data_IF_409617488828
#
_entry.id   IF_409617488828
#
_cell.length_a   1.000
_cell.length_b   1.000
_cell.length_c   1.000
_cell.angle_alpha   90.00
_cell.angle_beta   90.00
_cell.angle_gamma   90.00
#
_symmetry.space_group_name_H-M   'P 1'
#
loop_
_entity.id
_entity.type
_entity.pdbx_description
1 polymer ?
#
# COMPACT_ATOMS: atom_id res chain seq x y z
N UNK A 1 13.60 7.10 -24.11
CA UNK A 1 14.49 5.92 -23.67
C UNK A 1 15.91 5.57 -24.57
N UNK A 2 16.61 5.26 -24.21
CA UNK A 2 17.91 4.62 -24.47
C UNK A 2 17.73 3.16 -25.03
N UNK A 3 17.24 2.76 -26.57
CA UNK A 3 17.05 1.72 -26.62
C UNK A 3 18.32 0.65 -27.26
N UNK A 4 18.59 -0.45 -27.18
CA UNK A 4 19.73 -0.99 -28.47
C UNK A 4 19.49 -2.34 -28.21
N UNK A 5 19.32 -3.40 -29.87
CA UNK A 5 18.81 -4.57 -29.63
C UNK A 5 20.48 -5.15 -29.93
N UNK A 6 20.59 -5.98 -29.24
CA UNK A 6 21.96 -7.05 -29.37
C UNK A 6 21.43 -8.58 -30.07
N UNK A 7 22.54 -9.36 -30.39
CA UNK A 7 22.55 -10.36 -30.13
C UNK A 7 22.84 -11.27 -28.94
N UNK A 8 22.02 -12.16 -28.37
CA UNK A 8 22.29 -13.12 -27.06
C UNK A 8 22.91 -14.36 -27.78
N UNK A 9 23.18 -15.08 -26.86
CA UNK A 9 24.16 -16.15 -27.22
C UNK A 9 23.34 -17.27 -27.93
N UNK A 10 22.47 -17.35 -27.42
CA UNK A 10 21.65 -18.47 -28.75
C UNK A 10 20.99 -17.86 -29.56
N UNK A 11 21.74 -16.80 -30.30
CA UNK A 11 21.38 -16.10 -31.94
C UNK A 11 20.15 -15.44 -31.99
N UNK A 12 19.23 -15.46 -30.85
CA UNK A 12 18.66 -14.40 -30.68
C UNK A 12 18.48 -13.12 -30.19
N UNK A 13 17.34 -12.18 -30.65
CA UNK A 13 17.81 -10.56 -30.32
C UNK A 13 17.14 -10.27 -29.08
N UNK A 14 17.91 -9.91 -28.04
CA UNK A 14 17.48 -9.23 -26.73
C UNK A 14 17.94 -7.60 -26.84
N UNK A 15 16.96 -7.05 -25.49
CA UNK A 15 17.05 -5.96 -25.38
C UNK A 15 17.47 -4.96 -24.63
N UNK A 16 18.41 -4.12 -24.71
CA UNK A 16 19.13 -3.27 -23.92
C UNK A 16 18.51 -2.40 -23.72
N UNK A 17 17.51 -1.68 -22.64
CA UNK A 17 17.24 -0.35 -22.01
C UNK A 17 18.20 0.45 -21.03
N UNK A 18 18.74 1.62 -21.56
CA UNK A 18 19.10 2.45 -20.47
C UNK A 18 20.14 1.19 -19.87
N UNK A 19 21.02 0.76 -20.59
CA UNK A 19 21.95 -0.26 -19.64
C UNK A 19 21.58 -1.23 -18.80
N UNK A 20 19.79 -1.74 -18.94
CA UNK A 20 19.65 -2.94 -18.19
C UNK A 20 19.05 -3.80 -19.70
N UNK A 21 19.48 -5.07 -19.33
CA UNK A 21 18.93 -5.88 -20.11
C UNK A 21 17.17 -6.33 -19.70
N UNK A 22 16.64 -6.38 -20.42
CA UNK A 22 14.95 -6.23 -20.40
C UNK A 22 14.40 -7.58 -20.88
N UNK A 23 15.76 -8.70 -21.91
CA UNK A 23 15.57 -9.63 -21.67
C UNK A 23 17.33 -10.46 -21.49
N UNK A 24 16.87 -11.46 -21.10
CA UNK A 24 18.20 -12.43 -20.91
C UNK A 24 19.36 -12.10 -21.99
N UNK A 25 20.19 -12.03 -21.67
CA UNK A 25 22.05 -12.35 -22.85
C UNK A 25 21.91 -13.42 -23.29
N UNK A 26 21.37 -15.00 -22.59
CA UNK A 26 21.83 -16.08 -22.74
C UNK A 26 21.03 -16.52 -23.47
N UNK A 27 19.48 -16.79 -22.90
CA UNK A 27 18.07 -17.10 -23.98
C UNK A 27 17.11 -16.36 -23.44
N UNK A 28 16.97 -14.96 -24.31
CA UNK A 28 15.38 -14.37 -24.38
C UNK A 28 13.96 -14.77 -24.32
N UNK A 29 13.74 -15.84 -25.19
CA UNK A 29 12.73 -16.05 -25.20
C UNK A 29 12.31 -16.80 -24.17
N UNK A 30 13.30 -18.20 -23.91
CA UNK A 30 12.87 -18.85 -22.80
C UNK A 30 13.36 -18.49 -21.09
N UNK A 31 13.63 -17.09 -21.24
CA UNK A 31 13.40 -17.23 -19.85
C UNK A 31 12.34 -15.66 -19.73
N UNK A 32 11.78 -15.52 -20.82
CA UNK A 32 10.39 -14.41 -20.44
C UNK A 32 9.00 -16.04 -20.60
N UNK A 33 9.71 -16.97 -21.41
CA UNK A 33 8.39 -18.11 -20.93
C UNK A 33 8.23 -18.18 -19.41
N UNK A 34 9.51 -18.67 -18.86
CA UNK A 34 9.46 -19.15 -17.22
C UNK A 34 9.24 -17.97 -16.43
N UNK A 35 9.47 -16.29 -16.82
CA UNK A 35 8.84 -15.19 -16.02
C UNK A 35 7.36 -15.32 -16.40
N UNK A 36 6.69 -15.46 -17.40
CA UNK A 36 5.22 -15.54 -17.56
C UNK A 36 4.40 -16.69 -17.07
N UNK A 37 4.99 -17.84 -17.14
CA UNK A 37 4.46 -19.03 -16.65
C UNK A 37 3.94 -19.17 -14.70
N UNK A 38 5.30 -18.59 -14.38
CA UNK A 38 5.07 -17.97 -12.61
C UNK A 38 4.44 -17.26 -12.68
N UNK A 39 4.00 -15.95 -13.62
CA UNK A 39 2.93 -15.16 -13.20
C UNK A 39 1.37 -15.17 -13.31
N UNK A 40 1.66 -16.58 -14.15
CA UNK A 40 0.14 -16.68 -15.31
C UNK A 40 -0.70 -17.29 -14.06
N UNK A 41 -2.22 -16.83 -13.85
CA UNK A 41 -3.11 -17.20 -13.46
C UNK A 41 -4.58 -17.70 -13.96
N UNK A 42 -5.08 -18.65 -13.84
CA UNK A 42 -5.80 -19.19 -14.57
C UNK A 42 -7.24 -18.71 -13.96
N UNK A 43 -7.38 -18.43 -13.37
CA UNK A 43 -8.51 -17.28 -12.23
C UNK A 43 -8.69 -16.01 -12.97
N UNK A 44 -6.91 -15.47 -13.67
CA UNK A 44 -7.38 -13.86 -13.67
C UNK A 44 -8.81 -13.47 -15.22
N UNK A 45 -9.19 -12.45 -14.82
CA UNK A 45 -9.76 -12.12 -15.90
C UNK A 45 -9.42 -11.63 -17.35
N UNK A 46 -8.48 -11.23 -17.43
CA UNK A 46 -7.20 -10.83 -18.05
C UNK A 46 -6.17 -10.16 -17.67
N UNK A 47 -5.03 -9.76 -18.15
CA UNK A 47 -3.84 -9.35 -18.15
C UNK A 47 -3.52 -7.81 -18.64
N UNK A 48 -2.72 -7.40 -17.66
CA UNK A 48 -2.03 -5.84 -18.10
C UNK A 48 -0.87 -5.96 -18.16
N UNK A 49 0.49 -5.80 -19.22
CA UNK A 49 1.47 -6.19 -19.06
C UNK A 49 1.96 -5.19 -19.35
N UNK A 50 3.35 -4.75 -18.97
CA UNK A 50 4.05 -3.67 -18.29
C UNK A 50 5.09 -4.24 -19.68
N UNK A 51 5.40 -2.69 -20.31
CA UNK A 51 6.61 -3.05 -21.82
C UNK A 51 6.29 -3.60 -22.30
N UNK A 52 6.23 -3.30 -23.59
CA UNK A 52 6.28 -4.59 -25.41
C UNK A 52 7.51 -4.67 -25.73
N UNK A 53 8.57 -4.30 -25.69
CA UNK A 53 10.12 -4.22 -25.96
C UNK A 53 9.82 -5.44 -26.99
N UNK A 54 10.36 -6.30 -27.30
CA UNK A 54 10.75 -7.27 -28.24
C UNK A 54 9.55 -8.12 -28.60
N UNK A 55 8.46 -8.45 -27.93
CA UNK A 55 7.11 -8.80 -27.53
C UNK A 55 7.06 -10.31 -26.84
N UNK A 56 8.44 -10.26 -26.54
CA UNK A 56 8.47 -11.58 -25.98
C UNK A 56 7.98 -12.54 -24.45
N UNK A 57 7.73 -10.94 -23.97
CA UNK A 57 6.78 -11.58 -22.92
C UNK A 57 4.92 -11.99 -23.35
N UNK A 58 4.96 -10.96 -24.04
CA UNK A 58 3.55 -11.38 -24.36
C UNK A 58 3.08 -12.08 -25.43
N UNK A 59 4.50 -13.06 -26.39
CA UNK A 59 4.57 -13.99 -26.89
C UNK A 59 3.91 -15.36 -26.32
N UNK A 60 4.56 -15.45 -24.58
CA UNK A 60 4.78 -16.11 -24.06
C UNK A 60 3.59 -16.39 -22.73
N UNK A 61 2.71 -15.34 -22.79
CA UNK A 61 1.74 -14.81 -22.37
C UNK A 61 0.34 -15.22 -23.42
N UNK A 62 0.37 -15.32 -24.38
CA UNK A 62 -0.60 -15.69 -25.76
C UNK A 62 -0.43 -17.59 -25.96
N UNK A 63 0.97 -18.10 -25.63
CA UNK A 63 1.05 -19.28 -25.69
C UNK A 63 0.10 -19.85 -24.42
N UNK A 64 -0.22 -19.66 -23.63
CA UNK A 64 -0.50 -19.79 -22.22
C UNK A 64 -1.96 -19.65 -22.32
N UNK A 65 -2.34 -18.49 -22.67
CA UNK A 65 -4.26 -18.02 -22.85
C UNK A 65 -4.09 -17.28 -24.65
N UNK A 66 -4.96 -17.53 -25.44
CA UNK A 66 -5.50 -17.34 -26.21
C UNK A 66 -6.70 -16.42 -26.70
N UNK A 67 -7.19 -16.94 -25.41
CA UNK A 67 -8.73 -16.10 -25.22
C UNK A 67 -8.78 -14.95 -24.52
N UNK A 68 -8.35 -14.37 -23.47
CA UNK A 68 -8.21 -13.76 -22.04
C UNK A 68 -7.82 -12.49 -22.82
N UNK A 69 -8.86 -11.34 -22.54
CA UNK A 69 -8.03 -9.74 -22.96
C UNK A 69 -6.77 -9.64 -22.09
N UNK A 70 -6.08 -9.06 -22.95
CA UNK A 70 -4.29 -8.24 -22.59
C UNK A 70 -4.63 -7.02 -23.01
N UNK A 71 -4.56 -6.31 -22.57
CA UNK A 71 -3.89 -5.31 -22.58
C UNK A 71 -1.97 -4.65 -22.28
N UNK A 72 -1.37 -4.36 -23.01
CA UNK A 72 0.03 -4.26 -23.19
C UNK A 72 0.41 -2.75 -23.05
N UNK A 73 0.99 -2.04 -21.85
CA UNK A 73 1.60 -0.80 -21.77
C UNK A 73 3.31 -0.35 -22.37
N UNK A 74 3.08 -0.27 -23.46
CA UNK A 74 4.42 0.28 -24.27
C UNK A 74 5.18 1.76 -22.76
N UNK A 75 5.76 1.64 -22.58
CA UNK A 75 6.38 2.86 -22.18
C UNK A 75 6.96 3.70 -22.69
N UNK A 76 7.37 3.67 -24.11
CA UNK A 76 7.72 4.68 -25.24
C UNK A 76 7.73 4.44 -26.49
N UNK A 77 7.06 5.04 -27.41
CA UNK A 77 6.22 5.06 -28.53
C UNK A 77 7.57 4.22 -29.71
N UNK A 78 8.56 4.37 -29.36
CA UNK A 78 10.00 3.27 -30.08
C UNK A 78 9.77 1.50 -29.75
N UNK A 79 8.93 1.44 -28.72
CA UNK A 79 8.80 -0.07 -28.45
C UNK A 79 7.61 -0.49 -29.48
N UNK A 80 6.76 0.52 -29.99
CA UNK A 80 6.03 0.08 -31.49
C UNK A 80 7.11 -0.47 -32.79
N UNK A 81 8.11 0.13 -32.97
CA UNK A 81 8.86 -0.31 -33.97
C UNK A 81 9.73 -1.18 -34.08
N UNK A 82 10.23 -1.62 -32.84
CA UNK A 82 11.32 -3.35 -32.35
C UNK A 82 10.55 -3.98 -32.39
N UNK A 83 9.25 -3.98 -31.82
CA UNK A 83 8.58 -5.09 -31.58
C UNK A 83 7.94 -5.65 -32.95
N UNK A 84 8.72 -6.50 -33.17
CA UNK A 84 8.97 -7.81 -34.62
C UNK A 84 7.65 -7.58 -34.85
N UNK A 85 7.66 -7.23 -36.53
CA UNK A 85 6.06 -7.33 -36.79
C UNK A 85 5.89 -8.75 -37.62
N UNK A 86 6.24 -9.78 -36.95
CA UNK A 86 5.95 -11.31 -36.72
C UNK A 86 4.73 -11.43 -35.11
N UNK A 87 4.61 -10.24 -34.88
CA UNK A 87 3.02 -10.73 -34.01
C UNK A 87 2.33 -9.52 -34.82
N UNK A 88 1.73 -10.12 -35.31
CA UNK A 88 1.09 -9.53 -36.34
C UNK A 88 -0.43 -9.12 -35.32
N UNK A 89 -0.16 -8.01 -34.99
CA UNK A 89 -1.11 -7.79 -33.81
C UNK A 89 -2.56 -7.86 -34.18
N UNK A 90 -2.98 -7.50 -35.37
CA UNK A 90 -4.03 -7.53 -35.88
C UNK A 90 -4.86 -9.00 -36.21
N UNK A 91 -4.08 -10.29 -36.36
CA UNK A 91 -4.28 -11.69 -35.74
C UNK A 91 -5.12 -12.23 -34.43
N UNK A 92 -4.86 -11.21 -33.43
CA UNK A 92 -4.72 -10.96 -31.76
C UNK A 92 -5.85 -10.13 -31.53
N UNK A 93 -6.87 -10.35 -32.24
CA UNK A 93 -8.18 -9.44 -31.28
C UNK A 93 -9.02 -9.35 -29.78
N UNK A 94 -8.06 -10.20 -28.91
CA UNK A 94 -8.04 -9.90 -27.80
C UNK A 94 -6.92 -9.44 -27.33
N UNK A 95 -5.66 -8.51 -27.76
CA UNK A 95 -4.81 -7.66 -27.19
C UNK A 95 -5.07 -6.25 -27.81
N UNK A 96 -4.72 -5.34 -26.58
CA UNK A 96 -5.01 -4.27 -26.58
C UNK A 96 -3.69 -3.46 -26.00
N UNK A 97 -2.88 -2.55 -27.36
CA UNK A 97 -1.84 -2.13 -27.12
C UNK A 97 -2.03 -0.09 -26.48
N UNK A 98 -1.60 0.02 -25.56
CA UNK A 98 -2.00 1.55 -25.04
C UNK A 98 -0.22 1.93 -24.63
N UNK A 99 -0.13 3.46 -25.05
CA UNK A 99 1.43 4.19 -24.93
C UNK A 99 0.70 5.22 -23.72
N UNK A 100 0.14 4.94 -22.82
CA UNK A 100 -0.39 5.74 -21.71
C UNK A 100 -1.84 5.27 -21.08
N UNK A 101 -1.07 5.08 -19.68
CA UNK A 101 -1.98 4.50 -18.80
C UNK A 101 -3.85 6.01 -18.98
N UNK A 102 -4.62 5.33 -19.24
CA UNK A 102 -5.66 6.43 -19.41
C UNK A 102 -6.33 6.06 -17.72
N UNK A 103 -7.67 7.10 -17.81
CA UNK A 103 -7.87 7.67 -16.50
C UNK A 103 -8.73 6.27 -16.48
N UNK A 104 -9.79 5.55 -17.53
CA UNK A 104 -10.68 4.23 -17.13
C UNK A 104 -10.39 3.38 -17.32
N UNK A 105 -9.00 3.21 -17.66
CA UNK A 105 -8.48 1.69 -17.44
C UNK A 105 -8.50 1.02 -15.85
N UNK A 106 -9.76 0.33 -15.76
CA UNK A 106 -9.68 -0.13 -14.20
C UNK A 106 -8.59 -1.37 -14.04
N UNK A 107 -7.85 -1.38 -13.50
CA UNK A 107 -6.46 -2.32 -13.33
C UNK A 107 -7.02 -3.29 -12.28
N UNK A 108 -8.30 -2.89 -11.79
CA UNK A 108 -8.40 -3.93 -10.53
C UNK A 108 -8.97 -4.89 -11.15
N UNK A 109 -9.75 -5.50 -12.47
CA UNK A 109 -9.85 -6.49 -13.09
C UNK A 109 -9.18 -7.54 -13.78
N UNK A 110 -7.72 -6.68 -14.14
CA UNK A 110 -6.48 -7.62 -14.39
C UNK A 110 -5.55 -8.07 -13.48
N UNK A 111 -5.29 -8.84 -13.87
CA UNK A 111 -3.70 -9.39 -13.40
C UNK A 111 -2.85 -8.60 -13.92
N UNK A 112 -1.81 -8.01 -12.96
CA UNK A 112 -0.89 -6.86 -13.89
C UNK A 112 0.32 -7.85 -13.61
N UNK A 113 0.76 -7.61 -14.96
CA UNK A 113 2.42 -8.02 -15.09
C UNK A 113 3.39 -7.13 -15.35
N UNK A 114 4.16 -6.55 -14.17
CA UNK A 114 5.32 -6.30 -14.28
C UNK A 114 6.90 -6.72 -13.99
N UNK A 115 7.45 -7.24 -15.43
CA UNK A 115 8.88 -7.66 -15.57
C UNK A 115 9.78 -6.77 -14.51
N UNK A 116 10.22 -7.28 -13.68
CA UNK A 116 11.60 -6.95 -13.04
C UNK A 116 12.55 -6.17 -13.80
N UNK A 117 13.41 -6.21 -14.98
CA UNK A 117 14.18 -4.96 -15.86
C UNK A 117 13.30 -3.88 -16.48
N UNK A 118 12.11 -4.26 -16.66
CA UNK A 118 11.46 -2.86 -16.85
C UNK A 118 11.27 -1.39 -15.83
N UNK A 119 11.13 -1.79 -14.59
CA UNK A 119 11.64 -0.78 -13.03
C UNK A 119 13.05 -0.73 -13.09
N UNK A 120 13.62 -1.50 -13.66
CA UNK A 120 14.79 -0.95 -13.28
C UNK A 120 15.08 0.04 -14.45
N UNK A 121 15.10 -0.45 -15.62
CA UNK A 121 15.49 -0.05 -17.10
C UNK A 121 14.96 1.64 -16.50
N UNK A 122 13.20 1.88 -16.53
CA UNK A 122 13.01 3.07 -16.72
C UNK A 122 13.35 4.19 -16.09
N UNK A 123 13.87 3.67 -14.40
CA UNK A 123 14.06 4.30 -13.63
C UNK A 123 13.34 5.45 -12.65
N UNK A 124 13.80 6.00 -11.89
CA UNK A 124 12.96 6.57 -10.97
C UNK A 124 12.44 7.98 -11.50
N UNK A 125 12.93 9.07 -12.41
CA UNK A 125 12.66 9.88 -13.10
C UNK A 125 11.15 9.67 -13.83
N UNK A 126 11.12 8.78 -14.62
CA UNK A 126 10.12 8.15 -15.42
C UNK A 126 8.39 8.44 -14.66
N UNK A 127 7.80 8.72 -15.21
CA UNK A 127 6.22 9.31 -15.05
C UNK A 127 5.37 8.38 -14.69
N UNK A 128 5.73 7.57 -14.82
CA UNK A 128 4.77 5.79 -14.55
C UNK A 128 5.63 5.16 -12.97
N UNK A 129 6.79 5.37 -12.84
CA UNK A 129 7.81 4.49 -12.01
C UNK A 129 7.54 4.09 -10.48
N UNK A 130 6.38 5.32 -9.83
CA UNK A 130 5.91 5.47 -8.69
C UNK A 130 4.87 4.55 -8.69
N UNK A 131 4.04 4.86 -9.70
CA UNK A 131 2.60 4.02 -9.77
C UNK A 131 2.78 2.62 -9.61
N UNK A 132 3.48 1.86 -10.65
CA UNK A 132 4.05 0.89 -11.17
C UNK A 132 4.57 0.37 -10.16
N UNK A 133 6.02 0.93 -9.13
CA UNK A 133 6.57 0.57 -7.76
C UNK A 133 5.03 0.26 -6.73
N UNK A 134 4.43 0.57 -6.44
CA UNK A 134 2.98 0.86 -5.39
C UNK A 134 2.73 -0.19 -5.66
N UNK A 135 2.31 -1.10 -7.37
CA UNK A 135 1.66 -2.11 -7.72
C UNK A 135 2.22 -3.32 -7.04
N UNK A 136 3.60 -3.43 -7.36
CA UNK A 136 4.61 -4.28 -7.36
C UNK A 136 4.69 -4.61 -6.12
N UNK A 137 4.75 -3.13 -5.06
CA UNK A 137 4.84 -3.71 -3.92
C UNK A 137 3.66 -4.38 -3.19
N UNK A 138 2.77 -4.25 -3.73
CA UNK A 138 1.25 -4.57 -3.06
C UNK A 138 0.94 -6.09 -3.14
N UNK A 139 1.89 -6.48 -4.67
CA UNK A 139 1.23 -7.53 -5.33
C UNK A 139 2.17 -8.72 -4.77
N UNK A 140 3.65 -7.88 -4.15
CA UNK A 140 4.64 -9.18 -3.57
C UNK A 140 4.23 -9.01 -2.28
N UNK A 141 3.83 -8.21 -1.77
CA UNK A 141 2.72 -8.19 -0.07
C UNK A 141 1.95 -9.28 -0.34
N UNK A 142 0.80 -9.11 -1.37
CA UNK A 142 -0.21 -10.39 -0.85
C UNK A 142 0.07 -11.71 -1.27
N UNK A 143 1.32 -12.03 -2.63
CA UNK A 143 1.72 -12.91 -2.44
C UNK A 143 2.82 -13.80 -1.52
N UNK A 144 3.08 -13.12 -0.65
CA UNK A 144 3.98 -13.52 0.70
C UNK A 144 3.12 -13.97 1.33
N UNK A 145 2.28 -13.41 1.16
CA UNK A 145 1.06 -13.74 3.13
C UNK A 145 -0.28 -13.94 2.14
N UNK A 146 -0.44 -14.89 0.78
CA UNK A 146 -1.59 -15.29 0.75
C UNK A 146 -2.55 -16.02 1.36
N UNK A 147 -1.46 -17.73 1.69
CA UNK A 147 -1.96 -18.29 2.71
C UNK A 147 -2.51 -18.04 4.42
N UNK A 148 -1.67 -16.87 5.16
CA UNK A 148 -2.37 -16.64 6.02
C UNK A 148 -3.55 -15.26 5.96
N UNK A 149 -3.14 -14.56 5.04
CA UNK A 149 -4.58 -13.75 4.67
C UNK A 149 -6.01 -14.82 4.78
N UNK A 150 -5.59 -15.75 4.03
CA UNK A 150 -6.86 -16.38 3.55
C UNK A 150 -7.37 -17.47 4.87
N UNK A 151 -6.23 -17.94 5.80
CA UNK A 151 -6.72 -18.91 7.21
C UNK A 151 -7.27 -17.57 8.18
N UNK A 152 -6.49 -16.18 8.10
CA UNK A 152 -7.14 -15.11 9.02
C UNK A 152 -8.60 -15.21 8.44
N UNK A 153 -8.82 -14.89 7.34
CA UNK A 153 -9.91 -14.71 6.53
C UNK A 153 -11.03 -15.83 7.33
N UNK A 154 -11.07 -17.04 6.93
CA UNK A 154 -11.88 -18.09 7.35
C UNK A 154 -12.16 -17.82 8.96
N UNK A 155 -10.95 -17.76 9.71
CA UNK A 155 -11.22 -17.45 11.58
C UNK A 155 -12.31 -16.11 11.90
N UNK A 156 -11.89 -15.37 11.03
CA UNK A 156 -12.12 -13.72 11.68
C UNK A 156 -13.45 -13.74 11.03
N UNK A 157 -14.34 -14.16 10.06
CA UNK A 157 -15.63 -14.54 9.75
C UNK A 157 -16.03 -14.65 10.58
N UNK A 158 -16.11 -15.11 11.96
CA UNK A 158 -17.19 -15.42 12.99
C UNK A 158 -16.37 -15.29 14.13
N UNK A 159 -15.66 -14.05 14.14
CA UNK A 159 -15.02 -13.82 15.33
C UNK A 159 -15.25 -11.82 15.61
N UNK A 160 -16.51 -11.55 15.20
CA UNK A 160 -16.72 -10.07 15.50
C UNK A 160 -17.86 -9.70 16.08
N UNK A 161 -18.45 -8.44 16.99
CA UNK A 161 -19.25 -8.37 17.76
C UNK A 161 -20.63 -7.62 16.87
N UNK A 162 -20.32 -6.74 16.07
CA UNK A 162 -20.97 -5.98 15.08
C UNK A 162 -20.55 -5.55 14.51
N UNK A 163 -21.50 -4.85 13.16
CA UNK A 163 -21.29 -4.01 11.58
C UNK A 163 -19.97 -3.00 11.37
N UNK A 164 -19.61 -3.00 10.63
CA UNK A 164 -19.16 -1.33 10.21
C UNK A 164 -19.85 -0.78 10.07
N UNK A 165 -20.76 -1.02 9.11
CA UNK A 165 -21.84 0.22 9.35
C UNK A 165 -22.75 0.56 9.98
N UNK A 166 -22.41 0.69 11.36
CA UNK A 166 -22.95 1.00 12.24
C UNK A 166 -22.22 2.37 12.84
N UNK A 167 -21.17 2.25 12.33
CA UNK A 167 -19.90 3.57 12.49
C UNK A 167 -20.01 4.45 11.03
N UNK A 168 -20.70 4.16 10.10
CA UNK A 168 -20.62 5.23 8.63
C UNK A 168 -21.27 6.39 9.59
N UNK A 169 -20.56 7.16 8.68
CA UNK A 169 -21.08 8.90 9.68
C UNK A 169 -21.17 9.15 10.91
N UNK A 170 -21.13 8.29 12.01
CA UNK A 170 -21.57 8.75 13.39
C UNK A 170 -21.23 9.64 13.92
N UNK A 171 -19.68 10.68 13.40
CA UNK A 171 -18.56 10.99 14.33
C UNK A 171 -18.47 12.54 12.90
N UNK A 172 -20.01 12.36 12.38
CA UNK A 172 -20.11 14.22 11.63
C UNK A 172 -19.70 15.09 12.71
N UNK A 173 -18.98 16.30 12.02
CA UNK A 173 -18.68 17.21 12.68
C UNK A 173 -17.20 16.87 14.01
N UNK A 174 -17.05 15.95 14.28
CA UNK A 174 -16.29 15.65 15.06
C UNK A 174 -14.61 15.93 14.60
N UNK A 175 -13.83 15.85 16.05
CA UNK A 175 -12.35 15.98 15.51
C UNK A 175 -11.55 14.11 15.49
N UNK A 176 -10.44 13.96 14.72
CA UNK A 176 -10.07 12.69 15.08
C UNK A 176 -8.46 12.85 15.53
N UNK A 177 -8.04 11.93 16.36
CA UNK A 177 -6.22 11.89 16.11
C UNK A 177 -6.13 10.29 15.65
N UNK A 178 -5.52 10.32 14.25
CA UNK A 178 -4.70 9.29 14.11
C UNK A 178 -3.40 8.75 14.77
N UNK A 179 -3.46 7.92 15.33
CA UNK A 179 -1.97 7.75 16.36
C UNK A 179 -1.25 6.62 15.37
N UNK A 180 0.21 7.08 15.17
CA UNK A 180 0.80 6.14 14.73
C UNK A 180 1.96 5.85 14.84
N UNK A 181 2.49 4.72 15.29
CA UNK A 181 3.85 4.32 15.70
C UNK A 181 5.05 5.27 15.10
N UNK A 182 5.32 5.89 14.69
CA UNK A 182 6.11 6.59 14.45
C UNK A 182 7.26 7.02 15.46
N UNK A 183 9.05 7.17 15.69
CA UNK A 183 9.44 8.20 16.91
C UNK A 183 9.05 9.48 16.77
N UNK A 184 8.32 9.95 15.83
CA UNK A 184 8.02 11.30 16.49
C UNK A 184 6.26 11.72 17.29
N UNK A 185 5.86 10.46 17.82
CA UNK A 185 5.05 10.06 18.79
C UNK A 185 5.79 10.57 20.43
N UNK A 186 6.64 10.39 20.39
CA UNK A 186 7.62 10.38 21.68
C UNK A 186 7.70 11.86 21.34
N UNK A 187 8.22 12.79 20.73
CA UNK A 187 8.03 14.09 21.16
C UNK A 187 6.84 15.02 21.02
N UNK A 188 6.09 14.27 20.64
CA UNK A 188 4.04 14.78 20.63
C UNK A 188 3.17 14.13 21.42
N UNK A 189 3.85 13.30 22.74
CA UNK A 189 3.21 12.23 23.65
C UNK A 189 2.11 13.20 24.92
N UNK A 190 2.72 14.65 24.88
CA UNK A 190 1.76 15.86 25.93
C UNK A 190 1.19 16.16 24.86
N UNK A 191 1.32 16.73 23.85
CA UNK A 191 0.05 17.32 23.02
C UNK A 191 -0.92 16.53 22.81
N UNK A 192 -0.52 15.08 22.82
CA UNK A 192 -1.60 13.96 22.23
C UNK A 192 -2.77 14.32 23.94
N UNK A 193 -2.31 14.32 24.71
CA UNK A 193 -2.54 14.06 26.11
C UNK A 193 -3.86 15.44 26.18
N UNK A 194 -3.39 16.18 25.65
CA UNK A 194 -3.93 17.76 25.26
C UNK A 194 -5.74 17.60 24.61
N UNK A 195 -5.75 16.41 23.66
CA UNK A 195 -6.46 15.97 22.71
C UNK A 195 -7.64 15.46 23.29
N UNK A 196 -7.32 14.56 24.10
CA UNK A 196 -8.07 13.07 24.84
C UNK A 196 -9.36 13.66 25.25
N UNK A 197 -9.68 14.66 25.59
CA UNK A 197 -11.20 15.04 25.77
C UNK A 197 -11.86 15.71 24.92
N UNK A 198 -11.04 16.47 23.54
CA UNK A 198 -11.67 16.74 22.66
C UNK A 198 -11.58 15.91 21.13
N UNK A 199 -11.13 15.19 20.91
CA UNK A 199 -10.69 14.72 19.87
C UNK A 199 -10.98 12.55 20.15
N UNK A 200 -11.29 12.10 18.98
CA UNK A 200 -11.15 10.28 18.91
C UNK A 200 -10.55 10.27 18.65
N UNK A 201 -9.65 9.75 19.15
CA UNK A 201 -8.60 8.74 19.23
C UNK A 201 -8.17 7.27 18.83
N UNK A 202 -7.75 7.44 17.58
CA UNK A 202 -8.01 5.89 16.68
C UNK A 202 -6.38 5.84 17.02
N UNK A 203 -5.52 4.78 17.18
CA UNK A 203 -4.08 4.57 17.61
C UNK A 203 -4.06 3.01 16.94
N UNK A 204 -3.09 3.10 15.93
CA UNK A 204 -2.73 1.84 15.02
C UNK A 204 -1.63 0.89 16.33
N UNK A 205 -2.30 -0.70 16.31
CA UNK A 205 -1.66 -1.44 16.86
C UNK A 205 -0.56 -0.85 17.73
N UNK A 206 0.74 -1.27 16.68
CA UNK A 206 2.31 -0.96 17.62
C UNK A 206 1.91 0.33 18.27
N UNK A 207 1.43 1.38 18.08
CA UNK A 207 1.76 2.72 18.93
C UNK A 207 0.78 2.95 20.33
N UNK A 208 0.07 1.59 20.55
CA UNK A 208 -0.98 1.04 21.98
C UNK A 208 -0.06 0.96 23.05
N UNK A 209 0.71 0.61 23.08
CA UNK A 209 2.08 0.30 24.29
C UNK A 209 2.65 1.53 25.12
N UNK A 210 3.02 2.58 23.44
CA UNK A 210 3.37 4.02 24.06
C UNK A 210 2.21 4.90 24.96
N UNK A 211 1.11 5.00 24.12
CA UNK A 211 -0.19 5.32 24.77
C UNK A 211 -0.23 5.08 25.92
N UNK A 212 -0.81 3.72 26.11
CA UNK A 212 -0.88 2.83 27.61
C UNK A 212 0.07 3.54 28.99
N UNK A 213 1.51 3.59 28.53
CA UNK A 213 2.38 3.63 29.47
C UNK A 213 2.62 5.39 30.04
N UNK A 214 1.93 6.25 28.99
CA UNK A 214 1.64 7.71 29.22
C UNK A 214 0.14 7.67 29.77
N UNK A 215 -0.54 6.68 29.96
CA UNK A 215 -1.66 7.07 30.60
C UNK A 215 -2.87 7.38 29.63
N UNK A 216 -2.53 7.43 28.29
CA UNK A 216 -3.34 7.81 27.09
C UNK A 216 -4.21 6.11 26.39
N UNK A 217 -5.70 6.20 26.83
CA UNK A 217 -6.47 4.96 27.08
C UNK A 217 -7.04 5.51 25.06
N UNK A 218 -6.68 4.86 24.25
CA UNK A 218 -7.19 4.94 22.71
C UNK A 218 -8.80 4.59 23.06
N UNK A 219 -9.60 5.65 22.18
CA UNK A 219 -11.05 5.28 21.98
C UNK A 219 -11.03 4.16 20.86
N UNK A 220 -10.33 3.90 20.29
CA UNK A 220 -10.40 2.87 19.58
C UNK A 220 -8.83 2.00 18.81
N UNK A 221 -8.42 1.38 18.62
CA UNK A 221 -7.62 0.30 17.99
C UNK A 221 -7.73 -0.36 16.70
N UNK A 222 -6.99 -0.03 15.98
CA UNK A 222 -6.84 -0.63 14.92
C UNK A 222 -5.83 -1.53 14.38
N UNK A 223 -6.04 -2.89 13.84
CA UNK A 223 -4.96 -3.50 13.56
C UNK A 223 -5.35 -3.66 11.88
N UNK A 224 -4.33 -4.24 11.34
CA UNK A 224 -4.37 -4.52 9.86
C UNK A 224 -3.57 -5.83 9.61
N UNK A 225 -2.32 -6.02 10.46
CA UNK A 225 -1.30 -7.28 10.24
C UNK A 225 -1.74 -8.38 10.25
N UNK A 226 -1.25 -9.27 9.70
CA UNK A 226 -1.40 -10.93 9.57
C UNK A 226 -0.58 -11.86 10.71
N UNK A 227 0.63 -11.27 10.78
CA UNK A 227 1.32 -12.08 11.78
C UNK A 227 1.15 -12.19 12.95
N UNK A 228 1.75 -13.19 13.53
CA UNK A 228 1.36 -14.04 15.34
C UNK A 228 2.21 -12.64 15.72
N UNK A 229 3.49 -11.77 15.59
CA UNK A 229 3.50 -10.66 16.64
C UNK A 229 2.95 -9.85 17.00
N UNK A 230 1.89 -9.47 15.98
CA UNK A 230 1.07 -8.13 16.18
C UNK A 230 0.04 -9.27 17.91
N UNK A 231 -0.02 -10.27 18.27
CA UNK A 231 -0.51 -10.22 19.30
C UNK A 231 -0.15 -9.89 20.48
N UNK A 232 1.11 -9.92 20.49
CA UNK A 232 2.15 -9.35 21.39
C UNK A 232 1.88 -7.09 21.12
N UNK A 233 1.12 -6.95 20.67
CA UNK A 233 0.70 -5.21 20.58
C UNK A 233 -0.54 -4.84 21.44
N UNK A 234 -1.00 -5.78 21.92
CA UNK A 234 -2.71 -6.17 22.80
C UNK A 234 -2.65 -6.37 24.15
N UNK A 235 -1.45 -7.65 24.06
CA UNK A 235 -1.64 -8.81 25.06
C UNK A 235 -1.27 -7.96 25.95
N UNK A 236 -1.38 -8.44 27.47
CA UNK A 236 -1.07 -7.77 28.39
C UNK A 236 -1.23 -6.55 28.98
N UNK A 237 -1.86 -5.44 27.68
CA UNK A 237 -1.69 -4.50 28.36
C UNK A 237 -3.15 -3.87 28.56
N UNK A 238 -3.91 -4.79 28.90
CA UNK A 238 -5.21 -4.17 29.71
C UNK A 238 -6.28 -3.30 29.17
N UNK A 239 -6.06 -2.95 27.41
CA UNK A 239 -7.05 -2.20 26.84
C UNK A 239 -8.18 -3.32 26.45
N UNK A 240 -9.12 -2.74 26.49
CA UNK A 240 -10.77 -3.62 26.38
C UNK A 240 -11.38 -2.28 25.71
N UNK A 241 -10.62 -1.39 24.72
CA UNK A 241 -11.69 -0.08 24.31
C UNK A 241 -12.07 -1.29 22.84
N UNK A 242 -12.37 -0.33 21.94
CA UNK A 242 -13.11 -0.56 20.65
C UNK A 242 -11.80 -1.21 19.68
N UNK A 243 -12.25 -2.23 19.01
CA UNK A 243 -11.26 -3.07 18.43
C UNK A 243 -11.73 -2.95 16.90
N UNK A 244 -11.02 -2.13 15.57
CA UNK A 244 -10.77 -2.42 14.78
C UNK A 244 -10.29 -3.30 13.75
N UNK A 245 -10.43 -4.24 13.07
CA UNK A 245 -9.59 -5.07 12.58
C UNK A 245 -10.51 -5.31 11.11
N UNK A 246 -8.76 -5.61 9.74
CA UNK A 246 -9.38 -5.75 8.47
C UNK A 246 -9.63 -7.98 8.81
N UNK A 247 -10.75 -8.10 7.60
CA UNK A 247 -11.35 -9.29 7.90
C UNK A 247 -10.03 -10.57 7.51
N UNK A 248 -8.89 -10.05 6.99
CA UNK A 248 -7.33 -10.57 7.27
C UNK A 248 -6.84 -10.29 8.00
N UNK A 249 -7.16 -9.72 9.11
CA UNK A 249 -5.55 -9.67 10.09
C UNK A 249 -5.51 -11.08 11.13
N UNK A 250 -4.57 -10.92 11.45
CA UNK A 250 -3.98 -11.97 12.80
C UNK A 250 -5.56 -12.70 13.79
N UNK A 251 -5.70 -13.88 13.34
CA UNK A 251 -7.16 -14.16 13.78
C UNK A 251 -6.84 -14.17 15.30
N UNK A 252 -5.76 -14.72 15.66
CA UNK A 252 -5.56 -15.13 17.54
C UNK A 252 -5.52 -13.61 18.17
N UNK A 253 -5.49 -12.33 17.56
CA UNK A 253 -5.03 -11.34 18.42
C UNK A 253 -6.70 -10.87 18.82
N UNK A 254 -7.43 -11.37 17.67
CA UNK A 254 -8.80 -11.06 17.80
C UNK A 254 -9.65 -11.82 18.45
N UNK A 255 -8.71 -13.30 19.16
CA UNK A 255 -9.90 -14.00 19.98
C UNK A 255 -8.92 -13.78 21.42
N UNK A 256 -7.87 -13.26 21.54
CA UNK A 256 -7.04 -12.24 22.70
C UNK A 256 -7.97 -11.20 23.26
N UNK A 257 -8.39 -10.39 22.42
CA UNK A 257 -9.10 -8.99 22.68
C UNK A 257 -10.59 -9.26 23.37
N UNK A 258 -10.60 -8.34 24.49
CA UNK A 258 -11.90 -8.90 25.18
C UNK A 258 -12.81 -7.65 24.82
N UNK A 259 -12.45 -6.59 24.40
CA UNK A 259 -13.15 -5.59 23.92
C UNK A 259 -14.10 -5.68 22.89
N UNK A 260 -15.08 -4.86 22.64
CA UNK A 260 -15.73 -5.09 21.14
C UNK A 260 -14.98 -5.14 20.16
N UNK A 261 -15.27 -5.93 19.29
CA UNK A 261 -15.08 -6.08 18.18
C UNK A 261 -15.55 -5.85 16.66
N UNK A 262 -15.28 -4.65 15.74
CA UNK A 262 -15.58 -4.42 14.65
C UNK A 262 -14.81 -5.40 13.44
N UNK A 263 -14.95 -5.77 12.59
CA UNK A 263 -14.28 -6.48 11.23
C UNK A 263 -14.57 -5.35 10.34
N UNK A 264 -13.29 -5.26 9.71
CA UNK A 264 -13.59 -4.30 8.19
C UNK A 264 -13.19 -4.84 6.97
N UNK A 265 -14.25 -5.26 5.92
CA UNK A 265 -14.19 -5.22 4.74
C UNK A 265 -12.88 -4.37 3.42
N UNK A 266 -11.98 -5.59 3.04
CA UNK A 266 -11.10 -4.18 2.30
C UNK A 266 -11.24 -4.41 0.63
N UNK A 267 -11.39 -3.61 0.20
CA UNK A 267 -11.47 -3.45 -0.99
C UNK A 267 -9.96 -4.07 -1.78
N UNK A 268 -10.50 -4.73 -2.87
CA UNK A 268 -9.05 -5.09 -3.47
C UNK A 268 -8.50 -6.67 -3.33
N UNK A 269 -9.42 -7.13 -2.43
CA UNK A 269 -9.43 -8.71 -1.78
C UNK A 269 -10.62 -9.57 -2.23
N UNK A 270 -11.07 -10.54 -2.90
CA UNK A 270 -11.81 -10.76 -3.46
C UNK A 270 -12.85 -11.31 -2.46
N UNK A 271 -12.09 -12.52 -1.78
CA UNK A 271 -13.16 -12.95 -0.16
C UNK A 271 -13.87 -11.98 0.79
N UNK A 272 -12.98 -10.81 0.99
CA UNK A 272 -13.47 -10.24 1.65
C UNK A 272 -14.43 -8.65 0.77
N UNK A 273 -14.22 -8.80 -0.48
CA UNK A 273 -15.47 -8.02 -1.37
C UNK A 273 -16.84 -8.94 -1.54
N UNK A 274 -16.97 -10.55 -1.68
CA UNK A 274 -17.58 -11.19 -1.90
C UNK A 274 -18.53 -10.78 -0.20
N UNK A 275 -18.00 -11.66 0.86
CA UNK A 275 -18.37 -11.32 2.48
C UNK A 275 -19.33 -10.21 2.45
N UNK A 276 -18.73 -9.38 2.24
CA UNK A 276 -19.56 -7.77 2.20
C UNK A 276 -20.59 -7.56 1.61
N UNK A 277 -20.35 -8.32 0.11
CA UNK A 277 -21.66 -8.00 -0.48
C UNK A 277 -22.62 -9.05 0.00
N UNK A 278 -22.47 -10.21 0.74
CA UNK A 278 -23.09 -11.44 0.74
C UNK A 278 -23.81 -10.82 2.33
N UNK A 279 -23.23 -9.95 2.96
CA UNK A 279 -23.59 -9.41 4.73
C UNK A 279 -24.09 -8.15 4.50
N UNK A 280 -24.20 -7.61 2.55
CA UNK A 280 -24.82 -6.02 3.07
C UNK A 280 -24.22 -4.78 4.15
N UNK A 281 -22.82 -5.32 4.46
CA UNK A 281 -21.81 -4.57 4.59
C UNK A 281 -20.86 -3.88 3.49
N UNK A 282 -20.44 -2.27 4.15
CA UNK A 282 -19.67 -2.19 3.25
C UNK A 282 -18.15 -2.08 3.26
N UNK A 283 -17.28 -2.15 1.95
CA UNK A 283 -15.65 -2.04 1.98
C UNK A 283 -15.05 -0.48 1.74
N UNK A 284 -14.07 -1.13 2.53
CA UNK A 284 -12.99 0.09 3.15
C UNK A 284 -11.42 0.41 1.84
N UNK A 285 -11.23 1.24 1.51
CA UNK A 285 -9.78 1.52 0.99
C UNK A 285 -8.89 1.14 1.68
N UNK A 286 -7.69 0.20 0.85
CA UNK A 286 -6.63 0.23 1.79
C UNK A 286 -5.42 0.69 0.99
N UNK A 287 -4.27 1.38 1.52
CA UNK A 287 -3.11 2.22 1.34
C UNK A 287 -2.14 1.02 1.64
N UNK A 288 -2.12 -0.26 2.15
CA UNK A 288 -0.90 -1.09 2.09
C UNK A 288 -0.14 -1.09 3.88
N UNK A 289 -0.66 0.10 4.57
CA UNK A 289 -0.41 0.36 6.00
C UNK A 289 -1.56 0.40 6.93
N UNK A 290 -1.36 0.01 8.00
CA UNK A 290 -2.29 0.21 9.16
C UNK A 290 -2.83 1.73 9.28
N UNK A 291 -1.84 2.33 9.18
CA UNK A 291 -2.32 3.97 9.13
C UNK A 291 -3.28 4.63 8.08
N UNK A 292 -2.60 3.90 6.97
CA UNK A 292 -3.68 4.66 5.96
C UNK A 292 -5.26 3.38 5.99
N UNK A 293 -5.28 2.53 5.98
CA UNK A 293 -6.89 1.91 6.51
C UNK A 293 -7.71 2.46 7.98
N UNK A 294 -6.63 2.71 8.55
CA UNK A 294 -6.87 3.62 9.50
C UNK A 294 -7.96 5.43 9.30
N UNK A 295 -6.67 5.76 8.08
CA UNK A 295 -7.28 7.18 7.89
C UNK A 295 -9.01 6.67 6.92
N UNK A 296 -8.57 5.53 5.87
CA UNK A 296 -9.95 5.42 5.47
C UNK A 296 -11.40 5.33 6.35
N UNK A 297 -10.77 4.64 7.54
CA UNK A 297 -12.11 4.19 8.51
C UNK A 297 -12.27 5.67 9.20
N UNK A 298 -11.37 6.54 9.58
CA UNK A 298 -11.89 7.81 9.99
C UNK A 298 -12.98 8.23 8.81
N UNK A 299 -12.54 8.26 7.79
CA UNK A 299 -13.56 9.28 6.58
C UNK A 299 -14.40 8.57 6.78
N UNK A 300 -14.93 7.32 6.56
CA UNK A 300 -15.67 6.75 6.31
C UNK A 300 -16.81 6.88 7.77
N UNK A 301 -16.53 7.12 8.94
CA UNK A 301 -16.90 7.21 10.34
C UNK A 301 -17.50 8.73 10.27
N UNK A 302 -17.47 9.67 9.12
CA UNK A 302 -17.20 10.93 8.93
C UNK A 302 -16.66 11.64 9.89
N UNK A 303 -15.61 11.79 10.41
CA UNK A 303 -14.60 13.00 10.84
C UNK A 303 -14.18 13.76 10.10
N UNK A 304 -14.47 15.34 10.35
CA UNK A 304 -14.12 16.56 9.61
C UNK A 304 -12.93 16.66 9.45
N UNK A 305 -11.94 16.86 10.18
CA UNK A 305 -10.53 16.42 11.32
C UNK A 305 -9.80 15.67 11.70
N UNK A 306 -8.81 15.28 11.17
CA UNK A 306 -7.53 14.47 11.42
C UNK A 306 -6.81 14.98 11.59
N UNK A 307 -5.90 14.70 13.02
CA UNK A 307 -4.55 14.95 13.23
C UNK A 307 -3.71 13.65 13.47
N UNK A 308 -2.46 13.91 12.48
CA UNK A 308 -2.00 12.72 12.52
C UNK A 308 -0.82 12.76 13.43
N UNK A 309 -0.40 11.70 14.04
CA UNK A 309 0.77 11.82 15.42
C UNK A 309 1.24 10.45 15.01
N UNK A 310 2.84 10.72 15.03
CA UNK A 310 3.59 9.44 15.11
C UNK A 310 3.71 8.89 13.37
N UNK A 311 3.25 9.95 12.59
CA UNK A 311 3.08 9.76 11.21
C UNK A 311 4.33 10.14 10.35
N UNK A 312 5.39 9.32 10.74
CA UNK A 312 6.61 10.08 10.00
C UNK A 312 7.46 9.45 8.25
N UNK A 313 6.68 8.39 8.22
CA UNK A 313 6.88 8.05 6.48
C UNK A 313 8.70 8.17 6.30
N UNK A 314 9.69 8.64 7.18
CA UNK A 314 10.99 8.36 7.00
C UNK A 314 11.51 8.45 8.27
N UNK A 315 12.89 8.78 7.55
CA UNK A 315 14.28 8.56 8.97
C UNK A 315 15.28 9.58 8.77
N UNK A 316 15.88 10.34 9.56
CA UNK A 316 16.80 11.32 9.43
C UNK A 316 18.68 10.23 9.45
N UNK A 317 18.57 9.28 10.27
CA UNK A 317 19.88 8.93 10.63
C UNK A 317 19.45 7.41 9.88
N UNK A 318 20.51 6.45 9.23
CA UNK A 318 20.52 4.73 8.67
C UNK A 318 20.25 4.09 10.41
N UNK A 319 19.90 4.83 11.26
CA UNK A 319 19.55 4.20 12.84
C UNK A 319 18.28 2.80 12.36
N UNK A 320 18.79 1.50 11.93
CA UNK A 320 17.91 0.93 11.93
C UNK A 320 16.96 0.54 12.96
N UNK A 321 16.65 1.20 13.85
CA UNK A 321 15.75 0.65 14.74
C UNK A 321 14.09 1.19 14.49
N UNK A 322 14.22 1.64 13.26
CA UNK A 322 12.78 1.73 12.58
C UNK A 322 12.57 0.83 11.56
N UNK A 323 13.80 0.21 10.96
CA UNK A 323 14.10 -0.95 10.19
C UNK A 323 13.90 -2.28 10.80
N UNK A 324 13.59 -2.63 11.78
CA UNK A 324 13.28 -3.55 13.02
C UNK A 324 11.71 -3.43 12.54
N UNK A 325 10.85 -4.38 11.72
CA UNK A 325 9.86 -5.13 11.82
C UNK A 325 10.13 -5.67 13.29
N UNK A 326 9.22 -5.55 14.36
CA UNK A 326 9.01 -6.75 15.08
C UNK A 326 9.77 -8.21 15.70
N UNK A 327 10.53 -8.54 14.99
CA UNK A 327 11.32 -9.79 14.30
C UNK A 327 13.20 -9.04 14.12
N UNK A 328 13.51 -8.31 14.31
CA UNK A 328 14.67 -7.92 14.57
C UNK A 328 15.81 -8.23 13.79
N UNK A 329 15.70 -8.82 12.45
CA UNK A 329 16.24 -8.75 11.20
C UNK A 329 16.80 -8.10 10.48
N UNK A 330 18.21 -7.47 10.71
CA UNK A 330 19.02 -6.76 9.66
C UNK A 330 18.82 -7.24 8.41
N UNK A 331 18.48 -6.76 7.16
CA UNK A 331 18.66 -6.65 5.73
C UNK A 331 18.67 -5.44 5.37
N UNK A 332 19.94 -4.69 5.80
CA UNK A 332 20.78 -4.01 5.22
C UNK A 332 20.93 -3.83 3.90
N UNK A 333 21.29 -5.31 3.33
CA UNK A 333 21.24 -5.67 1.95
C UNK A 333 20.53 -5.73 1.11
N UNK A 334 20.44 -4.55 -0.04
CA UNK A 334 19.44 -4.37 -1.10
C UNK A 334 18.54 -3.24 -0.92
N UNK A 335 17.85 -2.48 0.23
CA UNK A 335 17.16 -1.38 0.34
C UNK A 335 17.75 -0.46 -0.72
N UNK A 336 16.90 -0.28 -1.44
CA UNK A 336 17.04 1.43 -2.35
C UNK A 336 15.94 2.34 -1.60
N UNK A 337 16.85 3.40 -0.68
CA UNK A 337 16.48 4.92 0.13
C UNK A 337 16.33 5.25 -1.05
N UNK A 338 15.37 6.40 -0.73
CA UNK A 338 15.27 7.31 -1.20
C UNK A 338 15.02 8.22 -0.23
N UNK A 339 15.23 9.97 -0.87
CA UNK A 339 15.08 11.32 -0.28
C UNK A 339 14.04 11.85 -0.03
N UNK A 340 13.73 12.01 0.74
CA UNK A 340 12.12 12.64 0.54
C UNK A 340 12.73 14.38 1.80
N UNK A 341 11.80 15.29 1.70
CA UNK A 341 11.48 16.55 2.16
C UNK A 341 10.89 15.73 3.79
N UNK A 342 11.46 16.64 4.68
CA UNK A 342 10.83 16.72 5.84
C UNK A 342 10.18 18.01 6.13
N UNK A 343 9.13 18.04 7.03
CA UNK A 343 8.10 19.20 7.82
C UNK A 343 8.93 20.23 8.24
N UNK A 344 10.79 20.22 8.67
CA UNK A 344 11.28 21.10 9.08
C UNK A 344 12.27 21.32 7.76
N UNK A 345 11.86 21.11 6.91
CA UNK A 345 12.59 21.35 5.59
C UNK A 345 14.05 20.90 5.46
N UNK A 346 14.70 19.86 6.60
CA UNK A 346 15.80 18.95 5.96
C UNK A 346 15.38 17.61 4.85
N UNK A 347 16.39 17.26 4.65
CA UNK A 347 15.98 16.05 3.38
C UNK A 347 16.17 14.44 4.47
N UNK A 348 15.16 13.83 4.50
CA UNK A 348 15.37 13.19 5.60
C UNK A 348 15.58 11.51 4.22
N UNK A 349 15.73 10.14 4.70
CA UNK A 349 15.43 9.24 3.71
C UNK A 349 13.82 8.64 4.25
N UNK A 350 13.87 7.55 3.71
CA UNK A 350 12.86 6.45 2.76
C UNK A 350 12.61 5.64 2.19
N UNK A 351 12.06 4.36 2.23
CA UNK A 351 12.00 3.06 1.75
C UNK A 351 11.29 3.19 0.72
N UNK A 352 10.61 2.03 -0.15
CA UNK A 352 9.91 2.13 -1.28
C UNK A 352 8.43 1.67 -0.51
N UNK A 353 8.60 1.25 0.61
CA UNK A 353 6.83 1.02 1.24
C UNK A 353 6.61 2.60 1.81
N UNK A 354 7.51 2.96 2.69
CA UNK A 354 7.57 4.43 3.51
C UNK A 354 6.65 5.16 2.02
N UNK A 355 7.72 5.71 0.70
CA UNK A 355 7.13 6.29 -0.06
C UNK A 355 6.06 6.03 -0.85
N UNK A 356 5.45 5.09 -0.74
CA UNK A 356 3.80 4.28 -1.39
C UNK A 356 2.69 5.03 -0.32
N UNK A 357 3.15 4.76 0.76
CA UNK A 357 2.25 5.20 2.21
C UNK A 357 2.16 6.80 1.80
N UNK A 358 3.23 7.51 1.47
CA UNK A 358 3.22 8.96 1.72
C UNK A 358 2.70 9.28 0.28
N UNK A 359 2.87 9.17 -1.02
CA UNK A 359 2.12 8.78 -1.92
C UNK A 359 0.48 8.38 -1.73
N UNK A 360 0.45 8.22 -1.22
CA UNK A 360 -1.41 7.35 -1.05
C UNK A 360 -2.29 8.54 -0.02
N UNK A 361 -1.28 8.96 1.26
CA UNK A 361 -2.37 10.34 1.21
C UNK A 361 -1.91 11.32 0.73
N UNK A 362 -1.06 11.75 -0.05
CA UNK A 362 -0.84 12.71 -1.09
C UNK A 362 -1.95 12.88 -2.45
N UNK A 363 -2.00 11.52 -2.39
CA UNK A 363 -3.53 10.70 -3.09
C UNK A 363 -4.95 11.38 -2.20
N UNK A 364 -5.13 11.11 -1.70
CA UNK A 364 -6.07 11.00 -0.99
C UNK A 364 -6.56 12.45 -0.47
N UNK A 365 -5.56 13.06 0.19
CA UNK A 365 -5.76 14.80 -0.06
C UNK A 365 -6.28 15.28 -1.79
N UNK A 366 -6.18 15.10 -2.79
CA UNK A 366 -7.10 15.20 -3.31
C UNK A 366 -8.34 15.00 -3.79
N UNK A 367 -9.06 14.06 -3.05
CA UNK A 367 -10.45 13.90 -3.19
C UNK A 367 -11.10 13.53 -1.68
N UNK A 368 -10.58 13.58 -0.79
CA UNK A 368 -11.65 13.70 0.53
C UNK A 368 -11.42 14.67 0.68
N UNK A 369 -12.67 15.27 1.90
CA UNK A 369 -13.01 16.25 1.95
C UNK A 369 -12.58 16.29 3.80
N UNK A 370 -11.60 15.63 4.38
CA UNK A 370 -11.61 15.70 5.63
C UNK A 370 -9.80 16.41 5.52
N UNK A 371 -10.38 17.40 6.53
CA UNK A 371 -8.70 18.30 6.78
C UNK A 371 -7.76 17.46 7.21
N UNK A 372 -6.69 17.27 6.85
CA UNK A 372 -5.67 16.65 7.43
C UNK A 372 -4.74 17.57 7.95
N UNK A 373 -4.02 17.13 9.32
CA UNK A 373 -2.79 17.74 10.13
C UNK A 373 -1.87 16.76 10.11
N UNK A 374 -0.37 17.68 9.93
CA UNK A 374 0.74 16.36 10.31
C UNK A 374 1.49 17.07 11.50
N UNK A 375 1.90 16.47 13.04
CA UNK A 375 2.31 16.98 13.49
C UNK A 375 3.82 16.28 14.21
N UNK A 376 4.30 15.62 13.12
CA UNK A 376 5.61 14.90 12.72
C UNK A 376 6.86 16.38 12.37
N UNK A 377 7.60 16.74 12.97
CA UNK A 377 8.46 17.95 12.56
C UNK A 377 9.38 16.98 11.77
N UNK A 378 9.92 16.27 12.44
CA UNK A 378 11.25 15.06 11.49
C UNK A 378 10.57 14.19 10.61
N UNK A 379 9.32 13.83 10.72
CA UNK A 379 8.57 13.27 9.18
C UNK A 379 8.91 13.95 7.83
N UNK A 380 8.54 13.04 6.95
CA UNK A 380 8.37 13.57 5.50
C UNK A 380 6.80 14.33 5.87
N UNK A 381 7.14 15.56 4.66
CA UNK A 381 6.63 16.38 4.66
C UNK A 381 5.35 16.00 3.71
N UNK A 382 3.82 15.65 3.74
CA UNK A 382 3.16 15.07 3.12
C UNK A 382 2.70 16.13 2.06
N UNK A 383 2.56 16.00 0.90
CA UNK A 383 1.78 17.41 0.17
C UNK A 383 0.10 17.45 0.36
N UNK A 384 -0.11 18.25 0.69
CA UNK A 384 -2.00 18.87 1.19
C UNK A 384 -1.99 18.45 2.88
N UNK A 385 -1.16 18.15 3.58
CA UNK A 385 -1.31 17.91 5.01
C UNK A 385 -0.16 18.83 5.35
N UNK A 386 -1.08 20.00 6.10
CA UNK A 386 0.05 20.97 6.86
C UNK A 386 0.57 20.65 7.99
N UNK A 387 1.97 20.56 8.24
CA UNK A 387 2.47 20.52 9.72
C UNK A 387 1.49 21.45 10.31
N UNK A 388 1.34 21.04 11.58
CA UNK A 388 0.76 21.20 13.03
C UNK A 388 1.39 21.79 14.29
N UNK A 389 2.42 23.15 14.51
CA UNK A 389 2.76 22.95 15.54
C UNK A 389 2.04 22.88 16.95
N UNK A 390 2.71 22.56 18.13
CA UNK A 390 2.05 22.73 19.67
C UNK A 390 0.41 24.15 19.44
N UNK A 391 1.69 24.93 19.31
CA UNK A 391 0.70 26.13 20.06
C UNK A 391 -0.69 26.80 18.86
N UNK A 392 -0.17 26.33 17.45
CA UNK A 392 -1.58 26.32 16.56
C UNK A 392 -2.50 24.93 16.80
N UNK A 393 -1.53 23.87 17.53
CA UNK A 393 -2.76 23.05 17.60
C UNK A 393 -3.67 23.60 19.06
N UNK A 394 -3.02 23.90 19.99
CA UNK A 394 -3.72 24.29 21.00
C UNK A 394 -4.86 25.50 21.02
N UNK A 395 -4.32 26.32 19.78
CA UNK A 395 -5.70 27.02 19.10
C UNK A 395 -6.86 26.28 18.66
N UNK A 396 -5.90 25.60 17.87
CA UNK A 396 -7.46 24.56 17.34
C UNK A 396 -8.74 23.67 17.96
N UNK A 397 -7.72 23.01 19.27
CA UNK A 397 -8.08 22.28 20.08
C UNK A 397 -9.47 23.55 20.95
N UNK A 398 -9.36 25.13 21.19
CA UNK A 398 -9.71 25.80 21.86
C UNK A 398 -11.58 26.10 21.05
N UNK A 399 -11.24 25.69 19.55
CA UNK A 399 -12.48 25.72 18.68
C UNK A 399 -13.15 24.66 18.49
N UNK A 400 -12.60 23.63 18.86
CA UNK A 400 -12.94 22.04 18.98
C UNK A 400 -14.07 22.42 20.27
N UNK A 401 -15.26 22.36 19.96
CA UNK A 401 -16.37 22.54 21.31
C UNK A 401 -16.89 20.92 21.32
#
# INVERSE_FOLDING_TARGET
>A
MNYQIETAKNGEATLLLNNIYIYSKYNPRIDARKFIANEYDENAKGYFLVGLGLGYHLEALLELDKGKPIIVLALDHKELKICPPIFQMEQHKNVDIIISLESHVNLSQYKVIIPNPWMKAIGYEHKLHDVLEDIKIRQMSYAALAGELEKNFQSNRKNYDCSISEFKDDFQGQSACLVSAGPSLDDTIELLKETKEKCFILAVGSALNTLMKNDIEPNAVIITDTQMNVVNQLENKGYKGLLFYLATANHEMTRVHKGRKVIIYQEGYLLSENEAKARNEDVLETGGSVATTAFSLLEYMGFQNVILFGQDLGFKDYNTHSISSSSGNKVINGISFRRVLANNGEYIHTTANLSAYLRWFERKTRVTSVRLYNTSWEGAKIKGIPYLDAMSLKDKLNFLK
#
